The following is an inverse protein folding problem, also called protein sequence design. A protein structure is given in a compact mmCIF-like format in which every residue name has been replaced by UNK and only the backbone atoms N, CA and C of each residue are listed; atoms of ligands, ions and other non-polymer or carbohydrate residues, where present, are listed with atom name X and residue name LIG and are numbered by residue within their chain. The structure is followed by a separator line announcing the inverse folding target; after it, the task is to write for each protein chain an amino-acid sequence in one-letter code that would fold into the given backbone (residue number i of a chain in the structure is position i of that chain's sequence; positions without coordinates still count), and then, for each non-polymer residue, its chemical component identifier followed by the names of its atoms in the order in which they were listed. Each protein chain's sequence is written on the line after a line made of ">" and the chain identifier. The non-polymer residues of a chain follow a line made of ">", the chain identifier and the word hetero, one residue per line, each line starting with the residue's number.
data_IF_300290888660
#
_entry.id   IF_300290888660
#
_cell.length_a   1.000
_cell.length_b   1.000
_cell.length_c   1.000
_cell.angle_alpha   90.00
_cell.angle_beta   90.00
_cell.angle_gamma   90.00
#
_symmetry.space_group_name_H-M   'P 1'
#
loop_
_entity.id
_entity.type
_entity.pdbx_description
1 polymer ?
#
# COMPACT_ATOMS: atom_id res chain seq x y z
N UNK A 1 -9.45 43.00 -20.30
CA UNK A 1 -9.69 41.95 -20.42
C UNK A 1 -11.16 41.68 -20.18
N UNK A 2 -12.02 41.21 -20.91
CA UNK A 2 -13.31 40.66 -20.84
C UNK A 2 -13.47 39.44 -20.06
N UNK A 3 -13.86 39.31 -18.66
CA UNK A 3 -13.99 38.22 -18.20
C UNK A 3 -15.19 36.75 -18.82
N UNK A 4 -16.01 37.30 -19.60
CA UNK A 4 -17.27 36.58 -20.26
C UNK A 4 -16.34 35.52 -21.54
N UNK A 5 -15.31 36.20 -21.67
CA UNK A 5 -14.59 35.60 -22.90
C UNK A 5 -13.75 34.71 -22.42
N UNK A 6 -13.23 34.85 -21.22
CA UNK A 6 -12.51 33.74 -20.79
C UNK A 6 -13.16 32.39 -20.39
N UNK A 7 -14.28 32.49 -19.80
CA UNK A 7 -14.91 31.39 -19.67
C UNK A 7 -15.40 30.63 -21.31
N UNK A 8 -16.42 31.07 -21.73
CA UNK A 8 -16.16 30.86 -23.12
C UNK A 8 -15.38 29.72 -23.85
N UNK A 9 -14.34 30.52 -23.78
CA UNK A 9 -13.00 29.63 -24.82
C UNK A 9 -12.54 28.65 -24.27
N UNK A 10 -12.59 28.85 -22.34
CA UNK A 10 -12.14 27.34 -21.38
C UNK A 10 -12.98 26.36 -21.61
N UNK A 11 -14.64 26.33 -21.99
CA UNK A 11 -15.31 25.40 -21.97
C UNK A 11 -14.98 24.55 -23.78
N UNK A 12 -14.84 25.53 -24.41
CA UNK A 12 -14.33 24.80 -26.01
C UNK A 12 -13.70 24.08 -26.23
N UNK A 13 -12.40 24.55 -25.36
CA UNK A 13 -10.82 23.30 -25.40
C UNK A 13 -11.47 22.35 -24.36
N UNK A 14 -12.24 22.10 -23.09
CA UNK A 14 -12.63 21.23 -22.70
C UNK A 14 -13.43 19.99 -23.36
N UNK A 15 -13.90 19.92 -24.59
CA UNK A 15 -14.81 19.02 -25.24
C UNK A 15 -14.12 17.75 -25.72
N UNK A 16 -12.65 18.65 -26.13
CA UNK A 16 -11.70 17.44 -26.10
C UNK A 16 -11.42 16.53 -25.48
N UNK A 17 -11.40 16.79 -24.06
CA UNK A 17 -11.01 15.69 -22.75
C UNK A 17 -12.33 15.07 -22.13
N UNK A 18 -13.17 14.74 -23.05
CA UNK A 18 -14.22 13.71 -22.44
C UNK A 18 -13.70 12.39 -22.72
N UNK A 19 -12.79 12.20 -23.35
CA UNK A 19 -11.74 11.24 -23.43
C UNK A 19 -10.86 10.50 -22.29
N UNK A 20 -10.83 12.00 -21.73
CA UNK A 20 -9.97 12.31 -20.28
C UNK A 20 -11.05 11.68 -19.39
N UNK A 21 -12.36 12.06 -19.47
CA UNK A 21 -13.02 11.94 -18.29
C UNK A 21 -13.86 10.17 -18.21
N UNK A 22 -12.82 9.26 -19.44
CA UNK A 22 -13.18 8.19 -18.59
C UNK A 22 -12.62 7.87 -17.26
N UNK A 23 -13.79 8.17 -16.33
CA UNK A 23 -13.83 7.95 -14.81
C UNK A 23 -13.42 6.68 -14.74
N UNK A 24 -12.05 6.23 -13.94
CA UNK A 24 -11.61 4.83 -13.96
C UNK A 24 -13.37 4.07 -13.37
N UNK A 25 -13.37 3.38 -14.30
CA UNK A 25 -14.87 2.46 -14.35
C UNK A 25 -13.32 1.24 -13.02
N UNK A 26 -14.08 1.44 -12.22
CA UNK A 26 -13.00 0.73 -10.75
C UNK A 26 -13.88 -0.90 -11.39
N UNK A 27 -13.65 -1.71 -12.61
CA UNK A 27 -14.16 -2.91 -12.35
C UNK A 27 -13.87 -3.41 -11.20
N UNK A 28 -14.88 -4.08 -10.68
CA UNK A 28 -14.95 -4.76 -9.34
C UNK A 28 -14.29 -5.56 -8.88
N UNK A 29 -12.94 -5.31 -9.52
CA UNK A 29 -11.79 -6.64 -9.29
C UNK A 29 -12.00 -6.69 -7.56
N UNK A 30 -11.94 -7.95 -6.82
CA UNK A 30 -11.34 -8.42 -5.66
C UNK A 30 -11.16 -7.73 -4.73
N UNK A 31 -11.62 -7.06 -3.68
CA UNK A 31 -11.29 -5.89 -3.17
C UNK A 31 -10.09 -6.72 -2.31
N UNK A 32 -8.74 -5.96 -2.53
CA UNK A 32 -7.35 -6.36 -1.70
C UNK A 32 -7.30 -5.89 -0.86
N UNK A 33 -7.00 -6.39 0.35
CA UNK A 33 -6.76 -5.64 2.01
C UNK A 33 -5.20 -5.46 2.17
N UNK A 34 -4.93 -4.63 3.03
CA UNK A 34 -3.57 -4.45 3.67
C UNK A 34 -3.48 -5.04 4.85
N UNK A 35 -2.57 -5.43 5.39
CA UNK A 35 -2.40 -5.34 7.06
C UNK A 35 -0.85 -5.19 7.06
N UNK A 36 -1.09 -3.50 8.09
CA UNK A 36 0.18 -3.37 8.53
C UNK A 36 0.77 -3.60 10.04
N UNK A 37 1.41 -4.55 10.33
CA UNK A 37 1.99 -5.18 11.77
C UNK A 37 3.30 -4.40 11.96
N UNK A 38 3.04 -3.87 13.53
CA UNK A 38 3.83 -2.97 14.24
C UNK A 38 4.67 -3.64 15.28
N UNK A 39 5.64 -4.41 14.91
CA UNK A 39 6.94 -4.98 16.21
C UNK A 39 7.13 -4.45 16.92
N UNK A 40 7.36 -3.90 17.95
CA UNK A 40 7.98 -3.50 18.74
C UNK A 40 8.95 -3.76 19.75
N UNK A 41 10.17 -4.04 20.12
CA UNK A 41 11.33 -4.45 20.22
C UNK A 41 11.96 -3.76 21.35
N UNK A 42 12.55 -4.19 22.70
CA UNK A 42 13.30 -3.99 23.50
C UNK A 42 14.47 -3.99 23.12
N UNK A 43 15.27 -4.22 22.63
CA UNK A 43 16.66 -3.98 22.07
C UNK A 43 17.28 -4.44 20.50
N UNK A 44 18.10 -4.23 20.30
CA UNK A 44 18.89 -4.21 19.10
C UNK A 44 18.95 -5.94 18.55
N UNK A 45 19.87 -6.81 19.71
CA UNK A 45 19.90 -8.11 19.48
C UNK A 45 18.41 -9.07 19.11
N UNK A 46 17.57 -8.82 20.08
CA UNK A 46 16.26 -9.03 19.61
C UNK A 46 15.52 -8.69 18.05
N UNK A 47 15.58 -7.64 17.91
CA UNK A 47 15.47 -7.24 16.48
C UNK A 47 16.25 -7.83 15.23
N UNK A 48 17.46 -8.26 15.54
CA UNK A 48 18.27 -9.26 14.33
C UNK A 48 17.28 -10.37 14.15
N UNK A 49 17.19 -11.15 16.01
CA UNK A 49 16.53 -12.68 15.67
C UNK A 49 14.92 -12.27 15.14
N UNK A 50 14.50 -11.45 15.02
CA UNK A 50 12.78 -11.08 14.33
C UNK A 50 13.14 -10.88 13.08
N UNK A 51 13.87 -10.30 12.85
CA UNK A 51 14.05 -9.96 10.95
C UNK A 51 14.34 -11.16 10.40
N UNK A 52 15.50 -11.87 11.22
CA UNK A 52 15.66 -13.20 10.25
C UNK A 52 14.35 -14.34 10.48
N UNK A 53 13.98 -14.64 11.45
CA UNK A 53 12.76 -14.78 11.73
C UNK A 53 11.55 -14.83 10.56
N UNK A 54 11.15 -13.41 10.35
CA UNK A 54 10.70 -13.47 9.26
C UNK A 54 11.00 -13.26 7.97
N UNK A 55 12.04 -13.04 7.64
CA UNK A 55 12.30 -13.28 6.30
C UNK A 55 12.87 -14.92 6.41
N UNK A 56 13.04 -15.70 7.25
CA UNK A 56 13.22 -17.43 7.03
C UNK A 56 12.20 -18.24 6.91
N UNK A 57 10.95 -17.63 7.85
CA UNK A 57 10.02 -18.74 7.87
C UNK A 57 8.64 -17.89 7.79
N UNK A 58 8.29 -16.78 8.02
CA UNK A 58 6.64 -15.80 8.00
C UNK A 58 6.89 -15.57 6.95
N UNK A 59 7.31 -15.03 6.13
CA UNK A 59 7.36 -14.18 4.30
C UNK A 59 7.40 -15.41 3.67
N UNK A 60 7.98 -16.58 3.49
CA UNK A 60 7.80 -18.08 2.89
C UNK A 60 7.02 -18.53 3.30
N UNK A 61 6.10 -18.49 4.39
CA UNK A 61 4.69 -19.33 4.93
C UNK A 61 3.59 -18.53 4.33
N UNK A 62 3.87 -17.03 4.39
CA UNK A 62 2.63 -16.07 3.83
C UNK A 62 2.98 -16.07 2.02
N UNK A 63 3.76 -16.37 1.85
CA UNK A 63 4.17 -16.16 0.25
C UNK A 63 3.23 -17.81 -0.81
N UNK A 64 3.39 -18.38 0.55
CA UNK A 64 2.87 -19.74 -0.30
C UNK A 64 0.93 -19.77 0.54
N UNK A 65 0.75 -19.15 0.94
CA UNK A 65 -1.08 -18.94 0.91
C UNK A 65 -1.38 -17.64 0.25
N UNK A 66 -0.37 -17.31 -0.99
CA UNK A 66 -0.51 -16.00 -1.85
C UNK A 66 -0.84 -14.79 -1.56
N UNK A 67 -0.44 -14.31 -0.21
CA UNK A 67 0.07 -13.32 0.43
C UNK A 67 1.57 -12.51 0.00
N UNK A 68 1.29 -12.26 -1.39
CA UNK A 68 2.64 -11.95 -2.29
C UNK A 68 2.38 -10.29 -2.95
N UNK A 69 3.64 -9.55 -3.10
CA UNK A 69 4.82 -9.33 -2.32
C UNK A 69 4.64 -8.93 -0.63
N UNK A 70 5.25 -9.32 0.00
CA UNK A 70 5.38 -8.68 1.76
C UNK A 70 6.07 -7.94 1.89
N UNK A 71 6.48 -6.92 2.41
CA UNK A 71 7.24 -5.31 2.80
C UNK A 71 7.74 -5.73 4.07
N UNK A 72 8.81 -6.29 4.53
CA UNK A 72 9.67 -6.11 5.59
C UNK A 72 10.70 -4.65 5.81
N UNK A 73 10.35 -3.90 6.57
CA UNK A 73 11.06 -2.49 6.58
C UNK A 73 10.88 -1.69 7.82
N UNK A 74 11.38 -0.23 7.89
CA UNK A 74 11.97 0.43 9.30
C UNK A 74 12.24 1.64 8.70
N UNK A 75 11.48 2.68 9.68
CA UNK A 75 11.78 3.67 9.37
C UNK A 75 13.29 4.14 9.94
N UNK A 76 13.73 4.93 8.72
CA UNK A 76 15.25 5.43 8.62
C UNK A 76 15.42 6.90 9.80
N UNK A 77 14.37 7.67 10.15
CA UNK A 77 14.42 8.62 10.55
C UNK A 77 13.35 8.47 11.76
N UNK A 78 13.95 8.61 12.83
CA UNK A 78 12.76 9.50 13.60
C UNK A 78 13.64 8.36 15.42
N UNK A 79 13.06 8.71 16.33
CA UNK A 79 13.52 8.11 17.83
C UNK A 79 13.33 6.72 17.95
N UNK A 80 13.36 5.56 17.01
CA UNK A 80 13.34 4.32 17.42
C UNK A 80 14.03 3.58 16.60
N UNK A 81 15.29 3.02 16.86
CA UNK A 81 16.32 1.53 16.26
C UNK A 81 15.21 0.08 16.51
N UNK A 82 14.07 -0.03 17.07
CA UNK A 82 13.38 -0.37 17.50
C UNK A 82 12.05 -0.82 16.92
N UNK A 83 11.42 -0.32 15.96
CA UNK A 83 10.65 -0.30 15.47
C UNK A 83 10.57 -1.14 14.11
N UNK A 84 10.31 -2.13 13.69
CA UNK A 84 10.27 -3.28 12.14
C UNK A 84 8.60 -2.82 12.20
N UNK A 85 8.44 -3.20 11.09
CA UNK A 85 7.18 -2.67 10.53
C UNK A 85 7.18 -4.11 9.45
N UNK A 86 5.50 -5.09 9.16
CA UNK A 86 5.31 -5.74 7.79
C UNK A 86 3.73 -5.19 7.26
N UNK A 87 4.37 -5.43 6.14
CA UNK A 87 3.16 -5.04 5.17
C UNK A 87 2.74 -6.44 4.51
N UNK A 88 1.39 -7.03 4.91
CA UNK A 88 0.65 -7.88 4.41
C UNK A 88 0.48 -7.73 3.23
N UNK A 89 -0.19 -8.18 1.98
CA UNK A 89 -1.28 -8.07 1.30
C UNK A 89 -1.75 -9.75 1.48
N UNK A 90 -3.53 -8.84 1.41
CA UNK A 90 -4.37 -10.37 1.51
C UNK A 90 -5.42 -9.85 0.08
N UNK A 91 -5.71 -11.03 -0.60
CA UNK A 91 -6.54 -10.88 -1.70
C UNK A 91 -7.64 -10.90 -1.42
N UNK A 92 -8.33 -11.09 -0.25
CA UNK A 92 -9.64 -10.50 0.13
C UNK A 92 -9.51 -11.39 2.22
N UNK A 93 -10.66 -10.67 2.54
CA UNK A 93 -10.78 -10.33 4.28
C UNK A 93 -10.61 -11.66 4.67
N UNK A 94 -11.15 -12.93 4.00
CA UNK A 94 -11.19 -14.27 4.44
C UNK A 94 -9.54 -14.86 5.10
N UNK A 95 -8.68 -14.21 3.77
CA UNK A 95 -7.41 -14.44 3.67
C UNK A 95 -6.44 -13.93 4.95
N UNK A 96 -6.92 -12.81 5.80
CA UNK A 96 -6.72 -12.32 6.65
C UNK A 96 -6.88 -12.73 8.47
N UNK A 97 -8.51 -13.25 8.13
CA UNK A 97 -8.86 -13.91 9.33
C UNK A 97 -8.97 -15.54 9.57
N UNK A 98 -8.05 -15.85 8.61
CA UNK A 98 -7.49 -17.23 9.41
C UNK A 98 -6.12 -17.62 9.87
#
# INVERSE_FOLDING_TARGET
>A
MNRRSFITTAAIAGASSASLLKGAHHESKEQGYLELIRFQIINNARRGKLEKFLGDTVIPGLNKLGCSPIGVFRPKYGPHGSKVYMLVPHPNIDSFLT
#
